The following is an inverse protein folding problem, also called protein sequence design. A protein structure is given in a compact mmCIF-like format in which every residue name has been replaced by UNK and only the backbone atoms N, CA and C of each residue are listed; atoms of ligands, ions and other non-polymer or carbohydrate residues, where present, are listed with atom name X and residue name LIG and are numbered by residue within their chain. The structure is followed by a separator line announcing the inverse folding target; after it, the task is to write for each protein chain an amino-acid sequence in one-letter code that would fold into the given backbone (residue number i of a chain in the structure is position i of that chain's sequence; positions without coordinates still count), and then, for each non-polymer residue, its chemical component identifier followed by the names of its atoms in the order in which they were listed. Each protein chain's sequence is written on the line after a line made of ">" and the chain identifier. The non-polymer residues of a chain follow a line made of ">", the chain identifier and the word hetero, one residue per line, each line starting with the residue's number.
data_IF_346172014138
#
_entry.id   IF_346172014138
#
_cell.length_a   1.000
_cell.length_b   1.000
_cell.length_c   1.000
_cell.angle_alpha   90.00
_cell.angle_beta   90.00
_cell.angle_gamma   90.00
#
_symmetry.space_group_name_H-M   'P 1'
#
loop_
_entity.id
_entity.type
_entity.pdbx_description
1 polymer ?
#
# COMPACT_ATOMS: atom_id res chain seq x y z
N UNK A 1 -7.79 -22.79 -13.35
CA UNK A 1 -7.51 -23.20 -12.28
C UNK A 1 -8.65 -22.19 -11.54
N UNK A 2 -10.26 -23.40 -11.30
CA UNK A 2 -10.75 -22.15 -10.86
C UNK A 2 -10.56 -21.48 -9.60
N UNK A 3 -10.45 -20.65 -9.30
CA UNK A 3 -10.26 -19.51 -7.75
C UNK A 3 -11.64 -19.68 -6.93
N UNK A 4 -11.59 -20.65 -6.14
CA UNK A 4 -13.07 -20.64 -5.40
C UNK A 4 -13.84 -19.61 -5.30
N UNK A 5 -15.08 -19.09 -5.18
CA UNK A 5 -15.72 -17.82 -5.21
C UNK A 5 -15.50 -18.06 -3.59
N UNK A 6 -14.64 -17.10 -3.01
CA UNK A 6 -14.08 -16.50 -1.76
C UNK A 6 -15.60 -15.84 -1.26
N UNK A 7 -16.08 -16.70 -0.70
CA UNK A 7 -17.23 -16.34 0.42
C UNK A 7 -17.47 -14.94 0.77
N UNK A 8 -18.40 -13.96 0.68
CA UNK A 8 -17.62 -12.10 1.32
C UNK A 8 -18.05 -12.32 3.07
N UNK A 9 -16.56 -12.24 3.19
CA UNK A 9 -16.24 -12.60 4.74
C UNK A 9 -16.81 -11.56 5.26
N UNK A 10 -17.81 -11.47 6.44
CA UNK A 10 -18.22 -10.21 6.92
C UNK A 10 -17.43 -9.89 7.77
N UNK A 11 -17.16 -8.16 7.43
CA UNK A 11 -16.54 -7.35 8.44
C UNK A 11 -17.20 -6.78 9.62
N UNK A 12 -16.38 -6.30 9.94
CA UNK A 12 -16.82 -5.64 11.81
C UNK A 12 -17.51 -5.02 11.37
N UNK A 13 -17.71 -3.71 10.39
CA UNK A 13 -18.74 -2.91 10.15
C UNK A 13 -19.96 -3.52 9.56
N UNK A 14 -20.16 -4.71 9.21
CA UNK A 14 -21.05 -5.23 8.29
C UNK A 14 -22.56 -5.01 8.35
N UNK A 15 -23.19 -4.19 7.49
CA UNK A 15 -24.48 -4.22 7.95
C UNK A 15 -24.72 -2.53 8.53
N UNK A 16 -23.52 -1.91 9.17
CA UNK A 16 -23.73 -0.63 9.68
C UNK A 16 -24.20 0.57 8.60
N UNK A 17 -25.09 1.01 9.06
CA UNK A 17 -25.15 2.39 8.25
C UNK A 17 -24.14 3.38 8.79
N UNK A 18 -23.90 4.17 7.58
CA UNK A 18 -22.94 5.51 8.07
C UNK A 18 -23.21 6.55 7.39
N UNK A 19 -22.66 7.61 7.98
CA UNK A 19 -23.07 8.72 6.93
C UNK A 19 -21.84 9.44 6.04
N UNK A 20 -21.99 10.32 5.17
CA UNK A 20 -20.92 10.47 4.27
C UNK A 20 -20.04 11.21 4.69
N UNK A 21 -19.85 11.90 5.77
CA UNK A 21 -18.80 12.71 6.74
C UNK A 21 -17.92 11.28 6.96
N UNK A 22 -18.73 10.21 7.67
CA UNK A 22 -18.10 9.00 8.27
C UNK A 22 -17.31 7.95 7.38
N UNK A 23 -18.17 7.78 6.54
CA UNK A 23 -17.44 7.53 5.20
C UNK A 23 -16.44 7.87 4.50
N UNK A 24 -16.19 9.16 4.81
CA UNK A 24 -15.30 9.76 4.32
C UNK A 24 -13.90 9.52 4.78
N UNK A 25 -14.30 9.96 6.51
CA UNK A 25 -12.92 9.51 7.22
C UNK A 25 -12.71 8.37 7.50
N UNK A 26 -14.01 6.84 7.24
CA UNK A 26 -13.19 5.90 7.40
C UNK A 26 -12.52 5.77 6.06
N UNK A 27 -12.45 6.25 5.14
CA UNK A 27 -12.17 5.71 3.59
C UNK A 27 -10.51 6.90 3.55
N UNK A 28 -10.64 7.68 4.05
CA UNK A 28 -9.34 8.58 3.93
C UNK A 28 -9.62 9.56 2.69
N UNK A 29 -10.39 9.92 2.30
CA UNK A 29 -10.67 10.75 1.42
C UNK A 29 -11.68 11.74 1.83
N UNK A 30 -11.86 13.13 0.80
CA UNK A 30 -12.95 14.18 1.20
C UNK A 30 -14.54 14.02 1.37
N UNK A 31 -15.27 14.58 1.45
CA UNK A 31 -17.08 13.99 1.28
C UNK A 31 -16.79 14.57 -0.41
N UNK A 32 -16.58 15.70 -1.04
CA UNK A 32 -16.90 15.74 -2.19
C UNK A 32 -16.27 14.34 -3.62
N UNK A 33 -14.72 13.33 -2.71
CA UNK A 33 -14.86 12.50 -3.46
C UNK A 33 -16.07 11.24 -3.49
N UNK A 34 -16.34 11.23 -2.15
CA UNK A 34 -17.73 10.29 -1.70
C UNK A 34 -18.65 10.96 -2.79
N UNK A 35 -19.15 12.14 -3.18
CA UNK A 35 -20.07 12.48 -4.16
C UNK A 35 -19.52 11.92 -5.57
N UNK A 36 -18.41 11.97 -5.72
CA UNK A 36 -18.36 11.79 -7.20
C UNK A 36 -18.29 10.08 -6.99
N UNK A 37 -18.01 9.25 -6.47
CA UNK A 37 -18.68 7.94 -6.36
C UNK A 37 -19.81 7.58 -6.39
N UNK A 38 -20.92 8.60 -5.85
CA UNK A 38 -22.20 8.25 -5.94
C UNK A 38 -22.66 8.43 -7.38
N UNK A 39 -22.00 9.71 -7.42
CA UNK A 39 -22.20 10.09 -9.29
C UNK A 39 -21.77 8.86 -10.32
N UNK A 40 -20.92 8.34 -10.02
CA UNK A 40 -20.25 6.79 -10.19
C UNK A 40 -21.07 5.81 -9.87
N UNK A 41 -22.15 5.63 -9.40
CA UNK A 41 -22.48 4.61 -9.04
C UNK A 41 -22.63 3.82 -7.97
N UNK A 42 -21.56 4.36 -6.63
CA UNK A 42 -21.85 3.56 -5.74
C UNK A 42 -23.27 3.78 -5.01
N UNK A 43 -23.28 2.64 -4.08
CA UNK A 43 -24.80 2.21 -3.58
C UNK A 43 -24.48 3.07 -1.96
N UNK A 44 -26.08 4.14 -2.09
CA UNK A 44 -26.14 4.69 -1.14
C UNK A 44 -27.69 4.47 -0.55
N UNK A 45 -28.38 4.63 0.45
CA UNK A 45 -29.13 4.17 1.48
C UNK A 45 -29.98 5.02 0.99
N UNK A 46 -29.77 6.69 1.74
CA UNK A 46 -31.03 7.56 2.15
C UNK A 46 -29.84 8.59 0.90
N UNK A 47 -30.85 9.65 0.50
CA UNK A 47 -30.46 11.43 0.71
C UNK A 47 -30.89 12.52 1.14
N UNK A 48 -30.42 13.31 1.14
CA UNK A 48 -30.37 14.47 2.27
C UNK A 48 -31.51 15.27 1.33
N UNK A 49 -31.88 16.66 2.06
CA UNK A 49 -33.00 17.42 2.12
C UNK A 49 -32.32 18.23 0.97
N UNK A 50 -31.38 18.19 0.67
CA UNK A 50 -30.79 18.99 -1.01
C UNK A 50 -30.43 17.62 -2.11
N UNK A 51 -31.11 16.58 -1.79
CA UNK A 51 -30.67 15.57 -2.78
C UNK A 51 -29.30 15.01 -2.96
N UNK A 52 -28.31 15.07 -1.74
CA UNK A 52 -27.23 14.31 -1.62
C UNK A 52 -27.03 12.93 -1.17
N UNK A 53 -26.31 12.24 -1.12
CA UNK A 53 -26.43 11.14 -0.32
C UNK A 53 -26.13 11.18 1.10
N UNK A 54 -27.22 10.81 1.65
CA UNK A 54 -26.81 11.20 2.98
C UNK A 54 -26.03 10.03 3.47
N UNK A 55 -26.62 9.02 3.75
CA UNK A 55 -26.28 7.68 4.82
C UNK A 55 -25.88 6.65 3.16
N UNK A 56 -25.23 5.52 3.84
CA UNK A 56 -24.46 4.50 3.45
C UNK A 56 -24.44 3.31 3.85
N UNK A 57 -25.05 2.41 3.60
CA UNK A 57 -24.00 0.73 4.17
C UNK A 57 -22.87 0.49 3.47
N UNK A 58 -22.09 0.14 5.20
CA UNK A 58 -21.07 0.34 4.80
C UNK A 58 -19.96 -0.77 4.37
N UNK A 59 -21.12 -1.98 4.67
CA UNK A 59 -20.06 -2.85 3.51
C UNK A 59 -20.80 -2.95 2.07
N UNK A 60 -21.67 -2.68 1.77
CA UNK A 60 -22.00 -2.28 0.72
C UNK A 60 -20.93 -1.04 -0.59
N UNK A 61 -20.75 -0.49 0.18
CA UNK A 61 -19.97 0.87 -0.56
C UNK A 61 -18.20 0.25 0.00
N UNK A 62 -18.01 -0.36 1.09
CA UNK A 62 -16.75 -1.52 0.40
C UNK A 62 -16.48 -2.44 -0.42
N UNK A 63 -17.46 -3.19 -0.67
CA UNK A 63 -17.69 -4.21 -1.66
C UNK A 63 -17.50 -3.56 -2.94
N UNK A 64 -18.23 -2.44 -3.35
CA UNK A 64 -18.04 -1.38 -4.50
C UNK A 64 -16.66 -0.56 -4.66
N UNK A 65 -15.71 -0.27 -3.73
CA UNK A 65 -14.66 0.35 -4.08
C UNK A 65 -13.48 -0.89 -3.80
N UNK A 66 -14.09 -2.30 -3.10
CA UNK A 66 -12.78 -3.12 -3.49
C UNK A 66 -13.37 -4.19 -5.20
N UNK A 67 -14.72 -3.45 -5.87
CA UNK A 67 -14.47 -4.00 -7.27
C UNK A 67 -14.49 -2.93 -8.16
N UNK A 68 -14.30 -1.65 -7.85
CA UNK A 68 -14.78 -0.93 -8.57
C UNK A 68 -13.19 -0.48 -9.45
N UNK A 69 -12.69 -1.10 -10.35
CA UNK A 69 -11.66 -0.29 -11.09
C UNK A 69 -10.91 0.94 -10.83
N UNK A 70 -11.64 1.78 -10.61
CA UNK A 70 -12.02 3.04 -10.56
C UNK A 70 -10.71 4.18 -9.90
N UNK A 71 -10.05 3.17 -9.31
CA UNK A 71 -9.19 3.89 -7.97
C UNK A 71 -7.53 2.98 -8.27
N UNK A 72 -6.65 3.61 -9.15
CA UNK A 72 -5.90 3.35 -9.56
C UNK A 72 -4.62 2.27 -8.53
N UNK A 73 -5.01 1.45 -9.93
CA UNK A 73 -3.79 0.57 -10.12
C UNK A 73 -2.34 1.14 -10.59
N UNK A 74 -1.28 1.30 -9.98
CA UNK A 74 0.05 1.25 -10.42
C UNK A 74 0.20 0.51 -10.96
N UNK A 75 0.01 1.23 -12.55
CA UNK A 75 0.71 0.01 -13.68
C UNK A 75 1.67 -0.80 -13.29
N UNK A 76 1.98 -2.30 -13.37
CA UNK A 76 3.39 -3.01 -13.26
C UNK A 76 4.49 -1.65 -13.47
N UNK A 77 5.13 -1.40 -12.72
CA UNK A 77 6.46 -0.53 -12.79
C UNK A 77 7.26 -1.44 -13.39
N UNK A 78 7.59 -1.15 -14.83
CA UNK A 78 8.67 -1.94 -15.12
C UNK A 78 10.03 -1.30 -15.02
N UNK A 79 10.53 -2.27 -13.67
CA UNK A 79 11.82 -1.70 -12.69
C UNK A 79 12.22 -2.62 -11.43
N UNK A 80 12.92 -3.56 -11.47
CA UNK A 80 13.29 -4.52 -10.59
C UNK A 80 12.23 -5.36 -9.97
N UNK A 81 12.32 -6.68 -10.41
CA UNK A 81 11.96 -7.70 -9.52
C UNK A 81 11.58 -7.73 -8.19
N UNK A 82 10.61 -7.21 -7.14
CA UNK A 82 10.29 -7.76 -6.22
C UNK A 82 10.93 -9.10 -5.74
N UNK A 83 11.10 -9.51 -4.68
CA UNK A 83 11.20 -10.59 -4.17
C UNK A 83 10.26 -11.43 -4.22
N UNK A 84 9.78 -12.52 -4.26
CA UNK A 84 8.26 -13.68 -4.98
C UNK A 84 7.44 -13.04 -3.55
N UNK A 85 7.98 -12.96 -2.33
CA UNK A 85 7.15 -12.76 -1.28
C UNK A 85 6.95 -11.02 -0.77
N UNK A 86 7.44 -10.32 -1.53
CA UNK A 86 6.99 -8.84 -1.65
C UNK A 86 5.64 -9.21 -2.87
N UNK A 87 6.08 -9.71 -3.53
CA UNK A 87 5.21 -9.45 -5.08
C UNK A 87 4.06 -9.84 -4.98
N UNK A 88 3.66 -11.27 -4.08
CA UNK A 88 2.76 -11.50 -3.87
C UNK A 88 1.65 -10.06 -3.68
N UNK A 89 2.46 -9.59 -2.43
CA UNK A 89 1.48 -8.43 -1.70
C UNK A 89 1.11 -7.29 -2.59
N UNK A 90 2.16 -6.72 -3.53
CA UNK A 90 2.22 -5.71 -4.78
C UNK A 90 0.93 -6.45 -5.60
N UNK A 91 0.80 -7.22 -6.23
CA UNK A 91 -0.27 -8.20 -6.96
C UNK A 91 -1.45 -7.72 -6.01
N UNK A 92 -1.86 -7.47 -4.88
CA UNK A 92 -3.04 -6.95 -4.42
C UNK A 92 -3.21 -5.67 -4.32
N UNK A 93 -2.16 -4.87 -3.66
CA UNK A 93 -2.65 -3.48 -3.37
C UNK A 93 -1.34 -2.47 -4.41
N UNK A 94 -0.57 -3.08 -5.20
CA UNK A 94 0.36 -2.54 -5.93
C UNK A 94 1.75 -2.31 -5.39
N UNK A 95 3.10 -2.02 -6.29
CA UNK A 95 4.34 -2.06 -5.59
C UNK A 95 4.53 -0.74 -4.99
N UNK A 96 4.14 0.32 -5.17
CA UNK A 96 4.44 1.33 -4.09
C UNK A 96 3.98 1.41 -2.67
N UNK A 97 2.47 0.77 -2.85
CA UNK A 97 2.05 0.64 -1.01
C UNK A 97 2.51 -0.51 -0.59
N UNK A 98 2.93 -0.82 -1.43
CA UNK A 98 3.82 -2.93 -0.98
C UNK A 98 5.10 -2.13 -0.18
N UNK A 99 5.62 -1.47 -1.02
CA UNK A 99 7.12 -0.90 -0.34
C UNK A 99 6.69 -0.27 0.52
N UNK A 100 6.00 0.62 0.57
CA UNK A 100 5.40 1.62 1.41
C UNK A 100 5.49 0.97 2.71
N UNK A 101 4.21 -0.35 2.65
CA UNK A 101 3.79 -1.09 3.91
C UNK A 101 5.19 -1.72 4.61
N UNK A 102 6.33 -2.45 3.92
CA UNK A 102 7.16 -3.18 4.02
C UNK A 102 8.01 -2.45 4.97
N UNK A 103 8.59 -1.25 4.24
CA UNK A 103 9.81 -0.57 4.85
C UNK A 103 8.77 0.34 6.33
N UNK A 104 7.64 0.21 6.21
CA UNK A 104 7.25 0.63 8.16
C UNK A 104 7.17 -0.63 9.04
N UNK A 105 7.22 -1.82 8.90
CA UNK A 105 7.39 -2.92 9.39
C UNK A 105 8.88 -3.30 10.35
N UNK A 106 8.62 -3.31 11.96
CA UNK A 106 10.06 -4.11 11.82
C UNK A 106 10.29 -5.02 11.51
N UNK A 107 11.84 -5.04 11.66
CA UNK A 107 12.58 -6.60 11.17
C UNK A 107 11.84 -7.44 12.28
N UNK A 108 11.74 -8.98 11.73
CA UNK A 108 10.96 -10.09 12.62
C UNK A 108 12.13 -10.92 13.05
N UNK A 109 12.27 -11.65 14.24
CA UNK A 109 12.78 -12.74 14.81
C UNK A 109 14.68 -12.53 13.81
N UNK A 110 15.16 -13.47 14.15
CA UNK A 110 16.73 -13.98 14.27
C UNK A 110 17.05 -13.28 12.15
N UNK A 111 16.22 -13.49 11.41
CA UNK A 111 16.98 -13.64 10.20
C UNK A 111 16.50 -11.84 9.66
N UNK A 112 17.94 -11.48 9.42
CA UNK A 112 17.97 -9.86 9.41
C UNK A 112 16.96 -9.32 8.20
N UNK A 113 16.46 -10.39 6.99
CA UNK A 113 15.65 -9.64 5.83
C UNK A 113 14.49 -9.91 5.95
N UNK A 114 14.24 -10.61 7.12
CA UNK A 114 12.45 -10.67 7.55
C UNK A 114 11.81 -9.62 7.94
N UNK A 115 10.43 -9.51 7.72
CA UNK A 115 9.51 -9.23 8.16
C UNK A 115 8.53 -9.52 8.44
N UNK A 116 7.70 -9.21 9.32
CA UNK A 116 5.89 -10.28 9.84
C UNK A 116 4.65 -9.36 9.93
N UNK A 117 3.93 -9.74 8.72
CA UNK A 117 2.86 -9.25 8.94
C UNK A 117 1.59 -10.40 9.56
N UNK A 118 1.27 -9.43 10.35
CA UNK A 118 -0.36 -10.59 10.84
C UNK A 118 -1.40 -9.82 9.63
N UNK A 119 -1.86 -10.63 8.94
CA UNK A 119 -3.23 -10.05 8.71
C UNK A 119 -4.49 -10.74 8.88
N UNK A 120 -5.49 -9.74 9.80
CA UNK A 120 -6.51 -10.22 10.28
C UNK A 120 -7.14 -10.64 9.64
N UNK A 121 -8.32 -11.47 9.63
CA UNK A 121 -9.54 -12.39 9.34
C UNK A 121 -10.67 -10.99 9.24
N UNK A 122 -10.66 -10.34 10.14
CA UNK A 122 -11.56 -9.03 10.14
C UNK A 122 -10.83 -8.05 10.29
N UNK A 123 -11.02 -6.49 9.40
CA UNK A 123 -10.48 -5.04 10.11
C UNK A 123 -11.36 -4.06 10.17
N UNK A 124 -11.14 -3.78 11.54
CA UNK A 124 -11.62 -1.98 11.39
C UNK A 124 -11.33 -0.84 11.25
N UNK A 125 -11.98 0.50 11.55
CA UNK A 125 -11.42 1.47 10.71
C UNK A 125 -10.13 2.15 11.46
N UNK A 126 -10.10 1.62 12.91
CA UNK A 126 -9.05 2.33 13.45
C UNK A 126 -8.03 1.41 13.77
N UNK A 127 -8.20 0.39 13.18
CA UNK A 127 -6.89 -0.67 13.14
C UNK A 127 -5.46 -0.15 12.66
N UNK A 128 -4.56 -0.04 12.98
CA UNK A 128 -2.93 0.14 12.92
C UNK A 128 -2.72 0.14 11.15
N UNK A 129 -3.02 -1.24 10.72
CA UNK A 129 -2.46 -1.93 8.76
C UNK A 129 -4.01 -0.68 8.30
N UNK A 130 -5.45 -0.33 8.78
CA UNK A 130 -6.04 0.90 8.21
C UNK A 130 -5.27 2.11 8.08
N UNK A 131 -4.72 1.94 9.07
CA UNK A 131 -4.04 3.87 9.86
C UNK A 131 -2.62 3.81 8.51
N UNK A 132 -2.16 3.16 8.21
CA UNK A 132 -0.65 2.35 7.33
C UNK A 132 -1.05 2.61 5.98
N UNK A 133 -2.09 1.81 5.37
CA UNK A 133 -2.09 1.42 4.18
C UNK A 133 -3.47 2.10 3.36
N UNK A 134 -4.47 2.56 4.49
CA UNK A 134 -5.97 3.03 3.88
C UNK A 134 -6.76 1.55 4.31
N UNK A 135 -7.83 2.04 3.82
CA UNK A 135 -9.18 1.13 4.51
C UNK A 135 -9.31 0.26 3.35
N UNK A 136 -9.19 0.85 1.84
CA UNK A 136 -9.23 -0.18 0.96
C UNK A 136 -8.08 -1.32 0.66
N UNK A 137 -7.05 -0.68 0.50
CA UNK A 137 -5.97 -1.86 0.47
C UNK A 137 -5.64 -2.65 2.00
N UNK A 138 -6.17 -2.05 3.02
CA UNK A 138 -6.41 -3.17 3.96
C UNK A 138 -7.38 -4.54 4.13
N UNK A 139 -8.59 -3.72 3.12
CA UNK A 139 -9.55 -4.75 3.03
C UNK A 139 -8.71 -4.92 2.07
N UNK A 140 -8.51 -5.26 1.10
CA UNK A 140 -7.75 -6.31 -0.36
C UNK A 140 -7.08 -7.28 0.47
N UNK A 141 -6.24 -6.83 1.57
CA UNK A 141 -4.96 -7.51 2.26
C UNK A 141 -5.85 -8.68 2.63
N UNK A 142 -7.20 -8.41 3.41
CA UNK A 142 -7.85 -8.91 4.58
C UNK A 142 -8.75 -10.05 3.09
N UNK A 143 -8.91 -9.64 2.35
CA UNK A 143 -10.03 -10.26 0.98
C UNK A 143 -8.91 -11.61 0.48
N UNK A 144 -7.67 -11.41 0.22
CA UNK A 144 -6.35 -12.21 -0.11
C UNK A 144 -5.94 -13.25 0.90
N UNK A 145 -5.12 -12.73 2.14
CA UNK A 145 -4.87 -13.19 2.79
C UNK A 145 -5.28 -12.88 4.29
N UNK A 146 -6.28 -13.19 4.66
CA UNK A 146 -7.27 -13.12 5.85
C UNK A 146 -6.48 -14.06 6.79
N UNK A 147 -6.21 -13.92 8.02
CA UNK A 147 -6.00 -15.10 8.88
C UNK A 147 -4.54 -15.78 8.62
N UNK A 148 -3.79 -15.33 7.79
CA UNK A 148 -2.28 -15.66 7.65
C UNK A 148 -1.14 -14.78 8.32
N UNK A 149 -0.17 -15.25 8.81
CA UNK A 149 1.16 -14.50 8.69
C UNK A 149 1.64 -14.31 7.74
N UNK A 150 2.16 -13.26 7.25
CA UNK A 150 2.56 -12.92 5.81
C UNK A 150 4.17 -12.61 6.54
N UNK A 151 5.16 -13.38 5.06
CA UNK A 151 7.14 -13.08 5.83
C UNK A 151 7.51 -12.29 4.57
N UNK A 152 7.35 -11.39 4.33
CA UNK A 152 8.04 -10.40 3.23
C UNK A 152 8.94 -10.48 3.08
N UNK A 153 10.08 -9.92 2.41
CA UNK A 153 11.40 -9.61 2.42
C UNK A 153 11.30 -8.09 2.70
N UNK A 154 12.31 -7.19 3.29
CA UNK A 154 11.89 -6.70 4.03
C UNK A 154 12.40 -5.82 2.89
N UNK A 155 12.64 -5.79 1.45
CA UNK A 155 13.06 -4.75 0.61
C UNK A 155 14.55 -3.97 0.52
N UNK A 156 15.24 -3.90 1.89
CA UNK A 156 16.76 -3.15 1.78
C UNK A 156 17.64 -2.91 0.73
N UNK A 157 17.68 -4.19 0.05
CA UNK A 157 18.41 -4.19 -0.76
C UNK A 157 17.88 -3.56 -2.48
N UNK A 158 16.66 -3.44 -2.57
CA UNK A 158 16.12 -1.97 -3.70
C UNK A 158 16.75 -1.17 -3.32
N UNK A 159 16.84 -0.19 -2.01
CA UNK A 159 16.80 0.70 -1.69
C UNK A 159 18.54 1.17 -1.77
N UNK A 160 19.31 0.32 -1.58
CA UNK A 160 20.92 -0.40 -1.56
C UNK A 160 21.19 -0.09 -3.30
N UNK A 161 20.42 -0.59 -3.94
CA UNK A 161 20.85 -0.67 -5.64
C UNK A 161 19.95 0.32 -6.01
N UNK A 162 18.97 1.08 -5.78
CA UNK A 162 18.63 2.32 -6.12
C UNK A 162 19.89 3.02 -5.94
N UNK A 163 20.04 3.57 -4.59
CA UNK A 163 21.27 4.58 -4.06
C UNK A 163 22.83 4.15 -4.54
N UNK A 164 23.20 2.86 -4.87
CA UNK A 164 23.97 2.64 -5.61
C UNK A 164 24.26 2.91 -7.30
N UNK A 165 23.29 2.70 -7.98
CA UNK A 165 23.29 3.32 -9.15
C UNK A 165 23.12 5.03 -9.19
N UNK A 166 21.89 5.21 -8.37
CA UNK A 166 22.02 6.73 -8.19
C UNK A 166 23.68 7.71 -7.95
N UNK A 167 24.49 7.06 -6.82
CA UNK A 167 25.84 7.76 -6.69
C UNK A 167 26.18 7.59 -7.98
N UNK A 168 26.58 6.31 -8.78
CA UNK A 168 27.49 6.18 -9.81
C UNK A 168 26.97 7.18 -11.32
N UNK A 169 25.54 7.57 -11.06
CA UNK A 169 24.86 8.43 -12.24
C UNK A 169 25.36 10.00 -11.67
N UNK A 170 25.37 10.33 -10.22
CA UNK A 170 25.30 11.33 -10.06
C UNK A 170 27.00 12.10 -10.04
N UNK A 171 28.08 10.59 -10.29
CA UNK A 171 29.28 11.32 -10.26
C UNK A 171 29.91 10.93 -11.35
N UNK A 172 29.62 10.00 -11.84
CA UNK A 172 29.56 9.98 -13.79
C UNK A 172 28.90 11.28 -14.69
N UNK A 173 27.98 11.92 -13.51
CA UNK A 173 28.01 13.71 -14.45
C UNK A 173 28.64 14.54 -13.79
N UNK A 174 29.78 14.26 -13.34
CA UNK A 174 30.83 15.08 -12.66
C UNK A 174 30.73 15.65 -11.13
N UNK A 175 29.50 15.19 -10.17
CA UNK A 175 29.44 16.15 -8.89
C UNK A 175 30.23 15.07 -8.04
N UNK A 176 30.82 16.28 -7.05
CA UNK A 176 32.02 15.95 -6.30
C UNK A 176 31.52 14.69 -5.48
N UNK A 177 32.69 13.88 -4.66
CA UNK A 177 31.63 13.17 -3.63
C UNK A 177 31.08 13.40 -2.62
N UNK A 178 31.47 14.75 -2.11
CA UNK A 178 31.00 15.58 -0.98
C UNK A 178 29.52 15.82 -1.07
N UNK A 179 28.89 16.66 -2.21
CA UNK A 179 27.87 16.74 -3.32
C UNK A 179 27.10 15.69 -3.03
N UNK A 180 27.32 14.75 -3.40
CA UNK A 180 26.34 13.56 -3.33
C UNK A 180 26.10 13.00 -1.82
N UNK A 181 27.04 12.87 -1.15
CA UNK A 181 27.11 12.38 0.08
C UNK A 181 25.98 12.90 1.15
N UNK A 182 26.07 14.76 0.52
CA UNK A 182 25.00 15.49 1.37
C UNK A 182 23.86 15.32 0.96
N UNK A 183 23.73 14.67 -0.34
CA UNK A 183 22.12 15.33 -1.25
C UNK A 183 21.49 13.64 -0.68
N UNK A 184 22.37 12.63 -0.50
CA UNK A 184 21.76 11.12 -0.70
C UNK A 184 22.07 11.01 1.51
N UNK A 185 22.29 12.11 1.71
CA UNK A 185 22.50 11.89 3.79
C UNK A 185 23.10 10.59 3.87
N UNK A 186 24.24 10.14 3.43
CA UNK A 186 24.92 9.14 3.65
C UNK A 186 26.96 9.71 3.40
N UNK A 187 27.63 9.18 4.07
CA UNK A 187 29.09 9.20 4.35
C UNK A 187 29.61 9.37 3.16
N UNK A 188 30.32 10.09 3.23
CA UNK A 188 31.68 10.70 1.94
C UNK A 188 32.23 8.93 1.66
N UNK A 189 32.73 8.41 2.82
CA UNK A 189 33.13 7.28 2.72
C UNK A 189 32.17 6.07 1.77
N UNK A 190 30.98 6.20 1.98
CA UNK A 190 30.62 5.36 1.55
C UNK A 190 30.21 5.46 -0.19
N UNK A 191 29.93 6.91 -0.45
CA UNK A 191 30.19 7.35 -1.61
C UNK A 191 31.52 6.79 -2.65
N UNK A 192 32.50 7.12 -1.83
CA UNK A 192 33.95 7.12 -2.31
C UNK A 192 33.88 5.32 -2.73
N UNK A 193 33.49 4.50 -1.71
CA UNK A 193 33.29 2.66 -1.70
C UNK A 193 32.48 2.33 -2.68
N UNK A 194 31.53 3.61 -3.24
CA UNK A 194 30.73 2.67 -4.33
C UNK A 194 31.23 2.83 -5.47
N UNK A 195 32.00 3.87 -5.76
CA UNK A 195 32.50 4.74 -6.99
C UNK A 195 33.75 3.86 -6.73
N UNK A 196 34.59 3.55 -6.19
CA UNK A 196 35.89 3.03 -6.45
C UNK A 196 36.08 1.37 -6.56
N UNK A 197 34.66 0.83 -6.33
CA UNK A 197 34.32 -0.86 -6.92
C UNK A 197 33.66 -0.65 -8.39
N UNK A 198 34.85 -0.41 -9.37
CA UNK A 198 34.70 -0.79 -10.71
C UNK A 198 33.92 -2.18 -11.13
N UNK A 199 32.83 -2.50 -11.81
CA UNK A 199 32.25 -3.64 -12.40
C UNK A 199 33.43 -4.47 -12.74
N UNK A 200 33.54 -5.87 -12.14
CA UNK A 200 33.65 -6.80 -13.05
C UNK A 200 32.89 -7.21 -13.77
#
# INVERSE_FOLDING_TARGET
>A
MNLPALRPRKYRLHGRTITRTEAAAMMGVTEARIDEWVDLGAPMRSVDTRGRAATFDCTELTEWLLNSEQDIRPKRHEGDDLPPSAQEIADVIGRERTLFLIGRLPQSGSRPWRVCLYVPTRIGPDHPLVSLIGWRDANLLVREFGGIILQPSNCRFLHRRWRTTEVRRLHGAGWAVRDIAGMLDISARQVANIVSVKMA
#
